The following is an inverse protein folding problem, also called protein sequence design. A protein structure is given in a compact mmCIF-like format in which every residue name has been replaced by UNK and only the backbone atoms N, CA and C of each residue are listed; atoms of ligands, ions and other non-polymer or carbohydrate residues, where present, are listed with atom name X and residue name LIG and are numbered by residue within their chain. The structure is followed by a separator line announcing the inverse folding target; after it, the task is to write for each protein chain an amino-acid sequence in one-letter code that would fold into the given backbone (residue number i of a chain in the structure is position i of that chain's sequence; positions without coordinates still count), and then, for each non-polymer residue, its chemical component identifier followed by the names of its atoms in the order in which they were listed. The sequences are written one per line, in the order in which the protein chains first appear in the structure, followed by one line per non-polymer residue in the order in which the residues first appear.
data_IF_919158581462
#
_entry.id   IF_919158581462
#
_cell.length_a   1.000
_cell.length_b   1.000
_cell.length_c   1.000
_cell.angle_alpha   90.00
_cell.angle_beta   90.00
_cell.angle_gamma   90.00
#
_symmetry.space_group_name_H-M   'P 1'
#
loop_
_entity.id
_entity.type
_entity.pdbx_description
1 polymer ?
#
# COMPACT_ATOMS: atom_id res chain seq x y z
N UNK A 1 66.15 20.84 28.03
CA UNK A 1 66.02 19.54 27.52
C UNK A 1 64.87 19.02 28.57
N UNK A 2 63.81 18.99 27.73
CA UNK A 2 62.56 18.39 27.81
C UNK A 2 62.00 17.58 26.86
N UNK A 3 61.21 16.17 26.80
CA UNK A 3 61.69 15.75 25.31
C UNK A 3 60.17 15.22 24.49
N UNK A 4 60.18 15.32 23.61
CA UNK A 4 59.21 15.19 21.99
C UNK A 4 58.18 13.87 22.53
N UNK A 5 57.24 14.20 22.89
CA UNK A 5 56.14 13.18 22.76
C UNK A 5 55.74 12.93 21.20
N UNK A 6 56.49 11.76 20.92
CA UNK A 6 55.64 11.35 19.48
C UNK A 6 54.34 10.75 19.41
N UNK A 7 53.82 11.37 18.16
CA UNK A 7 52.41 11.33 17.95
C UNK A 7 51.28 9.89 17.53
N UNK A 8 51.53 8.35 18.09
CA UNK A 8 51.68 7.41 17.20
C UNK A 8 50.62 6.64 18.42
N UNK A 9 49.69 6.77 18.88
CA UNK A 9 48.91 6.04 19.72
C UNK A 9 47.12 6.29 19.83
N UNK A 10 46.78 7.27 18.62
CA UNK A 10 45.73 7.38 18.15
C UNK A 10 45.17 6.72 17.05
N UNK A 11 44.59 5.60 16.70
CA UNK A 11 43.44 5.12 16.00
C UNK A 11 43.66 3.22 16.17
N UNK A 12 43.07 3.07 17.21
CA UNK A 12 42.47 1.61 17.56
C UNK A 12 40.78 1.56 18.54
N UNK A 13 40.69 2.44 18.99
CA UNK A 13 39.41 2.11 19.60
C UNK A 13 38.03 2.34 18.72
N UNK A 14 38.01 3.12 17.93
CA UNK A 14 37.15 3.31 16.89
C UNK A 14 36.40 2.30 16.05
N UNK A 15 37.72 1.27 15.54
CA UNK A 15 37.15 0.69 14.57
C UNK A 15 35.79 -0.58 15.23
N UNK A 16 35.92 -0.98 16.60
CA UNK A 16 35.28 -2.09 17.06
C UNK A 16 33.91 -1.69 17.37
N UNK A 17 33.04 -0.45 17.28
CA UNK A 17 32.18 -0.23 17.45
C UNK A 17 30.83 -0.49 16.36
N UNK A 18 31.55 -0.34 15.19
CA UNK A 18 31.24 -0.16 13.29
C UNK A 18 31.34 -1.52 13.13
N UNK A 19 31.45 -2.61 13.71
CA UNK A 19 31.45 -3.73 13.68
C UNK A 19 30.19 -4.60 13.87
N UNK A 20 29.67 -4.84 14.76
CA UNK A 20 28.69 -4.61 15.65
C UNK A 20 26.89 -4.57 15.30
N UNK A 21 26.97 -3.40 14.35
CA UNK A 21 25.77 -3.24 13.73
C UNK A 21 25.63 -3.98 12.63
N UNK A 22 26.54 -4.40 12.29
CA UNK A 22 26.32 -5.75 10.65
C UNK A 22 25.68 -7.14 10.61
N UNK A 23 25.47 -7.23 12.16
CA UNK A 23 24.91 -8.90 12.16
C UNK A 23 23.54 -9.02 12.28
N UNK A 24 22.38 -8.14 12.20
CA UNK A 24 20.84 -8.07 12.48
C UNK A 24 19.72 -7.81 11.71
N UNK A 25 20.22 -7.55 10.82
CA UNK A 25 19.33 -7.74 9.33
C UNK A 25 18.96 -8.77 8.30
N UNK A 26 19.09 -10.50 8.95
CA UNK A 26 18.20 -11.30 8.28
C UNK A 26 16.88 -11.16 8.40
N UNK A 27 16.29 -10.13 7.52
CA UNK A 27 14.70 -9.74 7.24
C UNK A 27 14.33 -11.49 6.85
N UNK A 28 13.39 -12.29 7.31
CA UNK A 28 12.54 -13.48 6.62
C UNK A 28 12.47 -13.01 5.38
N UNK A 29 12.60 -13.08 4.92
CA UNK A 29 11.60 -13.29 3.21
C UNK A 29 10.54 -14.66 3.13
N UNK A 30 9.48 -13.95 3.25
CA UNK A 30 7.79 -14.92 3.32
C UNK A 30 8.26 -15.20 1.84
N UNK A 31 8.45 -16.78 2.06
CA UNK A 31 8.62 -17.50 0.77
C UNK A 31 7.24 -17.94 0.22
N UNK A 32 6.64 -16.55 -0.83
CA UNK A 32 5.39 -16.93 -1.56
C UNK A 32 5.33 -18.16 -2.16
N UNK A 33 4.16 -18.77 -1.57
CA UNK A 33 3.59 -20.55 -2.40
C UNK A 33 4.16 -20.03 -4.35
N UNK A 34 4.91 -21.07 -4.60
CA UNK A 34 5.33 -20.75 -5.88
C UNK A 34 4.36 -21.19 -6.86
N UNK A 35 3.17 -21.65 -6.30
CA UNK A 35 2.15 -22.14 -6.87
C UNK A 35 0.46 -21.84 -6.18
N UNK A 36 -0.32 -21.44 -6.70
CA UNK A 36 -1.43 -20.38 -6.54
C UNK A 36 -2.19 -21.96 -6.58
N UNK A 37 -3.35 -21.25 -5.13
CA UNK A 37 -4.19 -22.77 -5.05
C UNK A 37 -4.89 -22.70 -6.08
N UNK A 38 -5.68 -23.90 -6.32
CA UNK A 38 -6.11 -24.89 -7.01
C UNK A 38 -8.07 -25.25 -6.48
N UNK A 39 -8.54 -25.23 -7.30
CA UNK A 39 -9.76 -25.84 -7.49
C UNK A 39 -10.07 -27.82 -7.98
N UNK A 40 -10.99 -27.82 -7.64
CA UNK A 40 -10.58 -29.43 -7.83
C UNK A 40 -10.96 -29.86 -9.43
N UNK A 41 -11.21 -28.94 -10.14
CA UNK A 41 -11.43 -29.04 -11.84
C UNK A 41 -9.95 -28.23 -12.02
N UNK A 42 -9.14 -27.97 -11.42
CA UNK A 42 -7.67 -27.37 -11.77
C UNK A 42 -7.77 -26.01 -12.48
N UNK A 43 -8.40 -25.24 -12.15
CA UNK A 43 -8.52 -23.94 -11.86
C UNK A 43 -7.97 -23.05 -11.15
N UNK A 44 -7.22 -22.06 -11.48
CA UNK A 44 -7.15 -20.58 -10.26
C UNK A 44 -8.15 -20.49 -9.21
N UNK A 45 -7.78 -21.36 -7.79
CA UNK A 45 -8.84 -20.63 -6.45
C UNK A 45 -8.28 -19.12 -6.20
N UNK A 46 -9.74 -18.20 -6.31
CA UNK A 46 -9.99 -16.82 -5.85
C UNK A 46 -10.80 -17.06 -4.58
N UNK A 47 -11.42 -17.92 -4.37
CA UNK A 47 -12.02 -17.65 -2.34
C UNK A 47 -11.01 -17.35 -1.28
N UNK A 48 -11.61 -16.19 -0.52
CA UNK A 48 -11.26 -15.78 0.11
C UNK A 48 -11.49 -14.08 0.54
N UNK A 49 -10.98 -13.41 1.46
CA UNK A 49 -11.19 -12.05 1.64
C UNK A 49 -10.38 -11.44 0.89
N UNK A 50 -11.05 -10.47 0.11
CA UNK A 50 -10.10 -9.46 -0.28
C UNK A 50 -10.45 -8.45 -0.11
N UNK A 51 -9.81 -7.37 0.31
CA UNK A 51 -9.97 -6.37 0.69
C UNK A 51 -8.42 -5.11 -0.11
N UNK A 52 -9.16 -4.15 -0.02
CA UNK A 52 -7.98 -2.62 -0.36
C UNK A 52 -7.68 -1.79 0.60
N UNK A 53 -6.27 -1.77 1.14
CA UNK A 53 -6.49 -0.99 2.50
C UNK A 53 -5.50 0.54 2.02
N UNK A 54 -5.95 1.10 0.99
CA UNK A 54 -6.40 2.18 1.02
C UNK A 54 -7.53 2.94 0.09
N UNK A 55 -7.17 4.14 -0.52
CA UNK A 55 -8.15 4.88 -0.99
C UNK A 55 -8.51 4.55 -2.29
N UNK A 56 -7.52 3.37 -2.76
CA UNK A 56 -8.38 2.44 -3.83
C UNK A 56 -9.86 1.91 -3.34
N UNK A 57 -9.71 1.54 -2.14
CA UNK A 57 -11.28 1.13 -2.12
C UNK A 57 -12.70 1.91 -2.33
N UNK A 58 -12.58 3.26 -2.93
CA UNK A 58 -13.49 4.37 -3.09
C UNK A 58 -13.27 5.16 -4.16
N UNK A 59 -12.09 4.95 -5.32
CA UNK A 59 -12.19 4.77 -6.57
C UNK A 59 -10.61 4.35 -7.03
N UNK A 60 -10.43 3.60 -8.14
CA UNK A 60 -8.84 3.07 -8.56
C UNK A 60 -8.84 4.53 -9.33
N UNK A 61 -8.99 5.08 -10.05
CA UNK A 61 -8.66 6.15 -10.98
C UNK A 61 -8.13 7.57 -9.74
N UNK A 62 -7.72 8.54 -9.77
CA UNK A 62 -7.56 9.62 -9.01
C UNK A 62 -8.80 10.42 -8.89
N UNK A 63 -9.02 10.72 -7.09
CA UNK A 63 -9.88 11.35 -7.27
C UNK A 63 -9.38 12.40 -5.71
N UNK A 64 -10.46 13.99 -5.59
CA UNK A 64 -10.46 14.35 -4.42
C UNK A 64 -11.26 13.50 -3.22
N UNK A 65 -11.11 14.15 -2.12
CA UNK A 65 -11.86 14.47 -0.87
C UNK A 65 -13.25 14.83 -1.12
N UNK A 66 -14.19 13.53 -0.88
CA UNK A 66 -15.30 13.88 -0.49
C UNK A 66 -16.15 13.39 0.48
N UNK A 67 -17.29 13.85 0.47
CA UNK A 67 -18.34 13.42 1.76
C UNK A 67 -18.75 12.37 1.60
N UNK A 68 -19.05 11.03 2.68
CA UNK A 68 -19.79 10.11 2.20
C UNK A 68 -21.12 10.03 2.44
N UNK A 69 -21.83 8.97 1.84
CA UNK A 69 -23.42 8.98 1.40
C UNK A 69 -24.50 9.54 2.23
N UNK A 70 -24.16 9.03 3.37
CA UNK A 70 -24.92 9.40 4.79
C UNK A 70 -24.63 10.41 5.25
N UNK A 71 -25.48 11.78 4.91
CA UNK A 71 -25.21 12.96 5.32
C UNK A 71 -24.87 13.59 7.21
N UNK A 72 -26.09 12.21 7.64
CA UNK A 72 -26.61 12.29 9.09
C UNK A 72 -25.02 11.76 9.94
N UNK A 73 -24.26 11.34 9.42
CA UNK A 73 -22.95 10.33 10.03
C UNK A 73 -22.01 11.50 9.61
N UNK A 74 -21.79 12.93 9.42
CA UNK A 74 -20.89 13.56 9.30
C UNK A 74 -19.58 13.32 8.36
N UNK A 75 -18.62 13.46 9.29
CA UNK A 75 -17.17 13.22 8.59
C UNK A 75 -16.93 11.49 9.16
N UNK A 76 -18.01 10.67 9.49
CA UNK A 76 -17.98 9.36 9.80
C UNK A 76 -18.13 8.94 8.43
N UNK A 77 -17.37 8.25 7.82
CA UNK A 77 -17.46 7.83 6.41
C UNK A 77 -16.99 8.40 5.03
N UNK A 78 -16.07 9.74 5.16
CA UNK A 78 -15.58 10.58 4.45
C UNK A 78 -15.15 9.87 3.97
N UNK A 79 -14.40 10.21 2.77
CA UNK A 79 -13.70 9.79 1.23
C UNK A 79 -12.29 10.59 1.67
N UNK A 80 -11.14 10.15 1.83
CA UNK A 80 -10.58 10.78 1.20
C UNK A 80 -9.43 10.74 0.06
N UNK A 81 -8.82 11.50 -0.36
CA UNK A 81 -8.33 12.27 -1.36
C UNK A 81 -7.51 10.72 -1.93
N UNK A 82 -7.50 10.77 -3.27
CA UNK A 82 -6.51 9.60 -3.83
C UNK A 82 -5.85 9.85 -4.96
N UNK A 83 -4.54 9.38 -5.23
CA UNK A 83 -3.65 9.57 -6.43
C UNK A 83 -4.28 8.57 -7.57
N UNK A 84 -5.05 7.47 -7.24
CA UNK A 84 -5.11 6.55 -7.80
C UNK A 84 -4.03 5.62 -8.02
N UNK A 85 -4.59 4.36 -8.39
CA UNK A 85 -3.71 3.11 -9.11
C UNK A 85 -3.23 2.89 -10.31
N UNK A 86 -4.26 3.66 -11.30
CA UNK A 86 -4.45 3.54 -12.81
C UNK A 86 -3.36 3.65 -13.21
N UNK A 87 -2.29 2.95 -14.24
CA UNK A 87 -1.25 3.73 -14.93
C UNK A 87 -1.84 4.10 -16.19
N UNK A 88 -1.81 5.92 -15.85
CA UNK A 88 -2.10 6.71 -16.85
C UNK A 88 -3.35 7.22 -16.58
N UNK A 89 -3.72 7.39 -15.20
CA UNK A 89 -4.59 7.91 -14.49
C UNK A 89 -6.11 8.29 -14.88
N UNK A 90 -6.52 7.22 -16.03
CA UNK A 90 -8.28 7.25 -16.51
C UNK A 90 -8.52 5.79 -16.82
N UNK A 91 -9.06 5.19 -16.88
CA UNK A 91 -9.51 3.62 -17.22
C UNK A 91 -10.02 3.95 -18.44
N UNK A 92 -9.87 3.95 -19.98
CA UNK A 92 -10.55 3.88 -20.95
C UNK A 92 -11.96 3.20 -21.28
N UNK A 93 -12.69 3.58 -20.43
CA UNK A 93 -14.37 2.98 -20.48
C UNK A 93 -15.03 4.01 -21.51
N UNK A 94 -16.01 3.25 -22.17
CA UNK A 94 -16.84 3.46 -23.05
C UNK A 94 -17.97 4.78 -22.79
N UNK A 95 -18.09 6.11 -23.39
CA UNK A 95 -18.88 6.65 -22.92
C UNK A 95 -19.91 6.00 -22.10
N UNK A 96 -20.70 4.92 -22.72
CA UNK A 96 -22.13 4.16 -21.61
C UNK A 96 -21.61 3.75 -20.10
N UNK A 97 -20.18 2.51 -20.29
CA UNK A 97 -19.26 2.50 -19.03
C UNK A 97 -19.61 3.71 -18.10
N UNK A 98 -18.45 4.86 -18.57
CA UNK A 98 -18.38 5.94 -17.99
C UNK A 98 -19.60 6.78 -16.95
N UNK A 99 -20.67 6.75 -17.77
CA UNK A 99 -21.92 7.32 -17.70
C UNK A 99 -22.58 5.72 -16.57
N UNK A 100 -22.31 4.31 -16.75
CA UNK A 100 -22.92 4.07 -15.80
C UNK A 100 -21.92 3.90 -14.34
N UNK A 101 -21.18 3.97 -14.39
CA UNK A 101 -19.81 3.97 -13.03
C UNK A 101 -20.14 5.27 -12.39
N UNK A 102 -20.92 6.22 -12.75
CA UNK A 102 -21.30 7.77 -12.05
C UNK A 102 -22.47 7.59 -11.67
N UNK A 103 -23.55 6.82 -12.45
CA UNK A 103 -24.59 6.74 -11.84
C UNK A 103 -24.32 5.30 -10.65
N UNK A 104 -23.87 4.81 -10.71
CA UNK A 104 -23.58 3.43 -9.92
C UNK A 104 -23.08 4.34 -8.44
N UNK A 105 -22.38 5.24 -8.73
CA UNK A 105 -21.68 5.88 -7.46
C UNK A 105 -22.53 6.86 -6.76
N UNK A 106 -23.27 7.39 -7.68
CA UNK A 106 -24.66 7.95 -7.19
C UNK A 106 -25.88 7.56 -6.12
N UNK A 107 -26.29 6.27 -6.59
CA UNK A 107 -26.81 5.12 -6.29
C UNK A 107 -26.08 4.41 -5.28
N UNK A 108 -24.94 3.90 -4.53
CA UNK A 108 -24.64 3.13 -4.36
C UNK A 108 -24.73 2.63 -3.33
N UNK A 109 -25.33 3.36 -2.54
CA UNK A 109 -26.42 3.17 -1.20
C UNK A 109 -27.47 1.83 -1.46
N UNK A 110 -28.02 1.65 -2.27
CA UNK A 110 -29.17 1.03 -3.11
C UNK A 110 -28.47 -0.25 -3.73
N UNK A 111 -27.24 0.08 -4.45
CA UNK A 111 -26.35 -0.97 -5.56
C UNK A 111 -25.46 -1.95 -4.41
N UNK A 112 -24.44 -1.33 -3.48
CA UNK A 112 -23.84 -1.97 -2.71
C UNK A 112 -24.79 -2.69 -1.66
N UNK A 113 -24.02 -4.08 -1.58
CA UNK A 113 -25.12 -4.49 -0.46
C UNK A 113 -24.41 -4.33 0.64
N UNK A 114 -24.54 -4.15 2.29
CA UNK A 114 -24.31 -3.90 3.21
C UNK A 114 -24.03 -5.24 3.66
#
# INVERSE_FOLDING_TARGET
MARSLNPANFPLAAAIIAGLISLGSFGSAFSQPTDIPRTADGRPDFNGIWQAINTANWNIEPHAADFGPVVEMGAIGAIPAGLGIVEGDEIPYTPEARQQQQLNQADWLANDPL
#
